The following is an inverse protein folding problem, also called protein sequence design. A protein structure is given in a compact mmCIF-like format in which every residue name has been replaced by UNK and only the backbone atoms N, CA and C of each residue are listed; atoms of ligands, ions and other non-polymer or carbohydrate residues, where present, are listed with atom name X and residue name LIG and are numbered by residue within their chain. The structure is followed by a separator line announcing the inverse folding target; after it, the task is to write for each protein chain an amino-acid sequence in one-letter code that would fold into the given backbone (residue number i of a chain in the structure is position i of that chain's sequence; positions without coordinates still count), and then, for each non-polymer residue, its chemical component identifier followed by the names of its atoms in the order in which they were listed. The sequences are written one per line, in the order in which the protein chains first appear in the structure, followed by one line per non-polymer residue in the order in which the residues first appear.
data_IF_481208981594
#
_entry.id   IF_481208981594
#
_cell.length_a   1.000
_cell.length_b   1.000
_cell.length_c   1.000
_cell.angle_alpha   90.00
_cell.angle_beta   90.00
_cell.angle_gamma   90.00
#
_symmetry.space_group_name_H-M   'P 1'
#
loop_
_entity.id
_entity.type
_entity.pdbx_description
1 polymer ?
#
# COMPACT_ATOMS: atom_id res chain seq x y z
N UNK A 1 9.96 5.83 29.02
CA UNK A 1 9.40 6.65 27.96
C UNK A 1 9.28 5.94 26.79
N UNK A 2 8.17 5.20 26.92
CA UNK A 2 8.08 4.12 25.86
C UNK A 2 7.80 4.69 24.32
N UNK A 3 8.97 4.94 23.13
CA UNK A 3 8.91 5.54 22.40
C UNK A 3 8.01 4.30 21.42
N UNK A 4 6.56 5.17 20.93
CA UNK A 4 5.90 4.86 20.16
C UNK A 4 6.76 4.67 18.52
N UNK A 5 6.74 3.57 18.25
CA UNK A 5 7.10 3.51 17.12
C UNK A 5 6.25 4.02 16.03
N UNK A 6 5.67 4.77 15.12
CA UNK A 6 4.66 4.47 14.47
C UNK A 6 5.12 3.34 13.16
N UNK A 7 5.79 2.36 13.11
CA UNK A 7 5.88 1.27 12.96
C UNK A 7 5.26 0.69 11.39
N UNK A 8 4.07 1.43 10.45
CA UNK A 8 3.72 1.66 9.53
C UNK A 8 4.09 2.68 8.70
N UNK A 9 4.54 2.19 7.58
CA UNK A 9 4.84 2.97 6.09
C UNK A 9 4.07 2.40 5.81
N UNK A 10 2.92 2.55 5.90
CA UNK A 10 1.59 1.82 4.96
C UNK A 10 0.37 1.76 4.96
N UNK A 11 -0.45 2.36 4.63
CA UNK A 11 -1.36 3.09 5.10
C UNK A 11 -2.89 1.82 4.04
N UNK A 12 -3.65 1.61 4.49
CA UNK A 12 -5.51 1.32 3.76
C UNK A 12 -6.29 1.99 3.13
N UNK A 13 -6.60 2.27 2.09
CA UNK A 13 -7.53 3.40 1.60
C UNK A 13 -8.59 2.74 0.49
N UNK A 14 -9.65 3.27 0.90
CA UNK A 14 -10.46 2.76 -1.13
C UNK A 14 -9.90 3.04 -2.18
N UNK A 15 -10.06 2.60 -3.15
CA UNK A 15 -9.79 2.42 -4.47
C UNK A 15 -10.59 3.78 -5.01
N UNK A 16 -9.67 4.93 -5.30
CA UNK A 16 -10.81 5.84 -6.24
C UNK A 16 -10.69 5.75 -7.27
N UNK A 17 -12.05 6.20 -8.37
CA UNK A 17 -12.52 6.37 -9.16
C UNK A 17 -11.70 6.79 -10.32
N UNK A 18 -11.21 5.94 -11.50
CA UNK A 18 -10.03 7.07 -12.31
C UNK A 18 -9.02 7.08 -12.16
N UNK A 19 -8.37 6.11 -10.70
CA UNK A 19 -6.88 5.59 -10.44
C UNK A 19 -6.47 4.88 -11.58
N UNK A 20 -4.83 4.88 -11.94
CA UNK A 20 -4.14 4.63 -13.11
C UNK A 20 -2.95 4.22 -12.29
N UNK A 21 -2.71 3.64 -11.33
CA UNK A 21 -1.61 2.95 -10.64
C UNK A 21 -1.41 1.61 -10.54
N UNK A 22 -0.67 0.80 -10.81
CA UNK A 22 0.04 -0.44 -11.17
C UNK A 22 0.70 -0.61 -9.33
N UNK A 23 -0.27 -2.23 -9.19
CA UNK A 23 0.65 -2.68 -8.07
C UNK A 23 1.85 -3.35 -8.06
N UNK A 24 2.87 -2.95 -7.18
CA UNK A 24 4.12 -3.07 -7.01
C UNK A 24 4.07 -4.56 -6.85
N UNK A 25 3.09 -5.58 -6.30
CA UNK A 25 3.94 -6.62 -6.23
C UNK A 25 3.50 -7.57 -7.51
N UNK A 26 2.20 -7.21 -8.16
CA UNK A 26 1.81 -8.10 -9.00
C UNK A 26 1.50 -7.46 -10.73
N UNK A 27 2.20 -5.90 -10.26
CA UNK A 27 2.06 -5.73 -12.22
C UNK A 27 0.69 -5.07 -12.68
N UNK A 28 -0.29 -5.15 -11.88
CA UNK A 28 -1.45 -5.16 -12.72
C UNK A 28 -2.07 -3.69 -12.19
N UNK A 29 -3.20 -3.16 -12.63
CA UNK A 29 -3.68 -2.14 -12.25
C UNK A 29 -4.52 -2.49 -10.96
N UNK A 30 -4.48 -0.98 -10.04
CA UNK A 30 -5.08 -1.02 -8.93
C UNK A 30 -6.33 -0.86 -9.13
N UNK A 31 -7.60 -1.22 -9.93
CA UNK A 31 -8.71 -1.13 -10.49
C UNK A 31 -10.03 -0.64 -9.54
N UNK A 32 -10.90 0.27 -9.72
CA UNK A 32 -11.81 0.52 -8.83
C UNK A 32 -13.02 -0.05 -10.02
N UNK A 33 -13.80 -1.16 -9.22
CA UNK A 33 -15.03 -1.82 -9.77
C UNK A 33 -16.38 -1.21 -8.75
N UNK A 34 -17.42 -0.95 -9.54
CA UNK A 34 -18.26 0.06 -9.10
C UNK A 34 -18.82 -1.05 -8.26
N UNK A 35 -19.12 -2.38 -8.70
CA UNK A 35 -20.17 -3.25 -7.43
C UNK A 35 -19.08 -4.21 -6.26
N UNK A 36 -17.38 -3.26 -6.58
CA UNK A 36 -16.87 -3.81 -5.16
C UNK A 36 -16.34 -2.91 -4.46
N UNK A 37 -16.50 -2.56 -3.37
CA UNK A 37 -15.88 -1.82 -2.81
C UNK A 37 -14.15 -2.24 -2.65
N UNK A 38 -13.00 -1.95 -3.41
CA UNK A 38 -11.46 -2.55 -3.15
C UNK A 38 -10.88 -1.87 -2.37
N UNK A 39 -10.07 -2.16 -2.09
CA UNK A 39 -8.70 -1.29 -1.13
C UNK A 39 -7.55 -1.71 -1.36
N UNK A 40 -6.93 -0.45 -1.33
CA UNK A 40 -5.57 -0.66 -1.86
C UNK A 40 -4.65 -0.03 -0.75
N UNK A 41 -3.23 -0.96 -0.88
CA UNK A 41 -2.24 -0.45 -0.17
C UNK A 41 -1.35 0.44 -0.22
N UNK A 42 -1.39 1.66 0.57
CA UNK A 42 0.01 2.88 -0.32
C UNK A 42 1.08 2.27 0.94
N UNK A 43 2.14 2.27 0.16
CA UNK A 43 3.57 2.48 0.98
C UNK A 43 4.74 3.54 0.66
N UNK A 44 5.13 4.26 1.90
CA UNK A 44 6.26 4.82 1.64
C UNK A 44 7.76 4.10 1.67
N UNK A 45 8.55 4.37 0.24
CA UNK A 45 9.70 3.05 0.34
C UNK A 45 10.95 4.05 1.24
N UNK A 46 11.50 3.71 1.48
CA UNK A 46 12.99 4.18 2.11
C UNK A 46 14.40 3.06 1.98
N UNK A 47 15.15 3.90 0.87
CA UNK A 47 16.14 3.33 0.82
C UNK A 47 17.50 4.05 1.44
N UNK A 48 18.24 3.37 2.42
CA UNK A 48 19.40 3.96 3.24
C UNK A 48 18.55 5.02 4.49
N UNK A 49 17.45 4.76 4.86
CA UNK A 49 16.68 6.13 5.54
C UNK A 49 16.53 7.10 5.04
N UNK A 50 16.52 7.41 3.75
CA UNK A 50 16.14 8.44 2.60
C UNK A 50 15.08 7.89 2.00
N UNK A 51 13.71 8.91 1.97
CA UNK A 51 12.39 8.53 1.20
C UNK A 51 12.88 8.59 -0.22
N UNK A 52 12.47 7.05 -0.87
CA UNK A 52 12.10 7.20 -2.04
C UNK A 52 11.50 7.44 -3.55
N UNK A 53 10.70 6.65 -2.80
CA UNK A 53 9.07 6.90 -3.46
C UNK A 53 7.79 6.26 -2.76
N UNK A 54 6.79 6.43 -3.16
CA UNK A 54 5.25 5.53 -3.20
C UNK A 54 5.07 4.13 -3.58
N UNK A 55 4.83 3.43 -3.18
CA UNK A 55 4.13 2.07 -4.05
C UNK A 55 2.98 1.68 -4.29
N UNK A 56 2.18 1.38 -4.49
CA UNK A 56 1.29 1.07 -4.35
C UNK A 56 0.54 -0.58 -4.92
N UNK A 57 -0.19 -1.03 -3.98
CA UNK A 57 -0.88 -2.54 -3.54
C UNK A 57 -2.06 -2.41 -3.50
N UNK A 58 -2.74 -3.96 -4.73
CA UNK A 58 -4.03 -4.31 -3.95
C UNK A 58 -3.66 -5.21 -2.71
N UNK A 59 -4.72 -4.64 -1.32
CA UNK A 59 -4.57 -5.25 -0.25
C UNK A 59 -4.58 -6.54 -0.07
N UNK A 60 -5.05 -7.50 -1.34
CA UNK A 60 -4.58 -9.01 -0.78
C UNK A 60 -3.40 -9.08 -1.64
N UNK A 61 -2.61 -8.53 -2.42
CA UNK A 61 -1.46 -8.67 -2.57
C UNK A 61 -0.20 -8.10 -1.87
N UNK A 62 -0.71 -7.22 -0.82
CA UNK A 62 0.30 -6.84 0.30
C UNK A 62 0.08 -7.63 1.56
N UNK A 63 -0.99 -8.02 1.59
CA UNK A 63 -1.44 -9.47 2.72
C UNK A 63 -0.60 -10.52 2.04
N UNK A 64 -0.36 -10.93 0.87
CA UNK A 64 -0.34 -12.39 0.43
C UNK A 64 1.80 -12.24 0.66
N UNK A 65 1.98 -10.79 -0.19
CA UNK A 65 3.76 -10.61 0.26
C UNK A 65 3.74 -10.40 1.75
N UNK A 66 2.89 -10.72 2.50
CA UNK A 66 3.90 -10.96 4.43
C UNK A 66 4.07 -9.33 4.42
N UNK A 67 3.25 -8.41 4.05
CA UNK A 67 3.26 -6.96 4.42
C UNK A 67 4.85 -6.51 4.75
N UNK A 68 5.36 -6.26 3.36
CA UNK A 68 6.63 -5.72 3.10
C UNK A 68 7.27 -4.02 3.69
N UNK A 69 6.34 -3.75 3.78
CA UNK A 69 6.62 -2.55 4.82
C UNK A 69 6.04 -1.97 6.17
N UNK A 70 5.90 -3.18 6.79
CA UNK A 70 4.48 -3.29 8.07
C UNK A 70 3.23 -3.00 7.81
N UNK A 71 2.40 -2.94 8.95
CA UNK A 71 0.84 -3.28 9.08
C UNK A 71 0.18 -2.26 8.61
N UNK A 72 -0.73 -1.90 7.24
CA UNK A 72 -1.06 -1.38 6.63
C UNK A 72 -2.69 -0.54 8.14
N UNK A 73 -1.92 0.83 8.31
CA UNK A 73 -2.31 1.95 9.24
C UNK A 73 -3.99 2.20 8.57
#
# INVERSE_FOLDING_TARGET
MSVKIHNSRAVTRPIEPGSSVVCASCGLPVKFTAKIRHWQVIANIYVDGIWDRVEHYHAECYEGAGRPYGSAA
#
